data_IF_205254675042
#
_entry.id   IF_205254675042
#
_cell.length_a   1.000
_cell.length_b   1.000
_cell.length_c   1.000
_cell.angle_alpha   90.00
_cell.angle_beta   90.00
_cell.angle_gamma   90.00
#
_symmetry.space_group_name_H-M   'P 1'
#
loop_
_entity.id
_entity.type
_entity.pdbx_description
1 polymer ?
#
# COMPACT_ATOMS: atom_id res chain seq x y z
N UNK A 1 29.19 5.86 -10.21
CA UNK A 1 28.99 4.66 -9.85
C UNK A 1 27.50 4.29 -10.17
N UNK A 2 26.97 3.37 -10.83
CA UNK A 2 25.34 2.91 -10.66
C UNK A 2 25.32 2.21 -9.05
N UNK A 3 23.59 2.22 -8.91
CA UNK A 3 23.02 1.24 -7.98
C UNK A 3 23.30 -0.34 -7.71
N UNK A 4 23.67 -0.52 -9.27
CA UNK A 4 23.95 -2.13 -9.60
C UNK A 4 25.15 -2.26 -8.89
N UNK A 5 26.23 -1.71 -9.41
CA UNK A 5 27.66 -2.32 -9.10
C UNK A 5 28.26 -1.98 -7.38
N UNK A 6 27.00 -0.57 -6.79
CA UNK A 6 27.49 -0.89 -5.38
C UNK A 6 26.76 -1.87 -4.61
N UNK A 7 25.69 -2.45 -5.29
CA UNK A 7 24.80 -3.79 -4.30
C UNK A 7 25.25 -4.93 -5.08
N UNK A 8 26.83 -4.97 -5.61
CA UNK A 8 27.14 -6.15 -6.39
C UNK A 8 25.79 -6.85 -6.55
N UNK A 9 24.90 -6.18 -7.60
CA UNK A 9 24.28 -6.76 -8.57
C UNK A 9 24.13 -6.89 -9.79
N UNK A 10 24.11 -8.30 -10.41
CA UNK A 10 23.88 -8.51 -11.98
C UNK A 10 22.50 -9.13 -12.51
N UNK A 11 22.38 -8.35 -13.87
CA UNK A 11 21.14 -8.52 -14.29
C UNK A 11 21.14 -9.76 -15.06
N UNK A 12 20.24 -10.67 -15.31
CA UNK A 12 20.61 -11.51 -16.25
C UNK A 12 18.91 -11.92 -17.20
N UNK A 13 19.73 -11.42 -17.93
CA UNK A 13 18.14 -10.94 -18.88
C UNK A 13 17.72 -12.25 -19.98
N UNK A 14 18.36 -13.18 -19.87
CA UNK A 14 17.66 -14.72 -20.46
C UNK A 14 16.99 -14.94 -19.80
N UNK A 15 17.58 -15.23 -18.16
CA UNK A 15 16.61 -15.75 -17.68
C UNK A 15 15.60 -15.24 -16.91
N UNK A 16 15.86 -13.49 -17.15
CA UNK A 16 14.69 -12.62 -16.06
C UNK A 16 14.92 -12.69 -14.67
N UNK A 17 16.26 -13.00 -14.60
CA UNK A 17 16.82 -12.76 -13.21
C UNK A 17 17.55 -11.68 -12.56
N UNK A 18 17.92 -10.99 -11.46
CA UNK A 18 18.80 -10.34 -10.77
C UNK A 18 19.18 -10.80 -9.56
N UNK A 19 20.56 -11.22 -9.38
CA UNK A 19 21.24 -11.67 -8.76
C UNK A 19 21.84 -10.51 -8.15
N UNK A 20 22.23 -10.78 -6.61
CA UNK A 20 23.07 -10.47 -5.63
C UNK A 20 23.81 -11.08 -5.00
N UNK A 21 25.61 -10.49 -5.05
CA UNK A 21 26.30 -10.97 -4.90
C UNK A 21 27.29 -11.75 -6.05
N UNK A 22 27.72 -12.78 -5.50
CA UNK A 22 28.44 -13.66 -6.50
C UNK A 22 27.68 -14.25 -7.18
N UNK A 23 27.80 -14.44 -8.69
CA UNK A 23 27.69 -14.94 -9.36
C UNK A 23 27.12 -16.61 -9.18
N UNK A 24 28.27 -17.02 -8.70
CA UNK A 24 28.59 -18.62 -8.26
C UNK A 24 28.10 -18.85 -7.05
N UNK A 25 28.32 -18.15 -6.17
CA UNK A 25 27.46 -18.19 -4.85
C UNK A 25 26.61 -16.75 -4.08
N UNK A 26 25.35 -16.65 -4.73
CA UNK A 26 24.77 -15.76 -4.53
C UNK A 26 23.15 -15.69 -3.36
N UNK A 27 23.73 -14.27 -2.75
CA UNK A 27 22.74 -14.43 -1.39
C UNK A 27 21.51 -14.02 -1.79
N UNK A 28 20.98 -13.29 -2.92
CA UNK A 28 19.85 -13.51 -2.85
C UNK A 28 19.28 -13.62 -4.46
N UNK A 29 18.50 -13.70 -5.07
CA UNK A 29 18.24 -14.32 -6.62
C UNK A 29 16.37 -13.53 -6.46
N UNK A 30 16.44 -12.49 -7.36
CA UNK A 30 15.13 -11.86 -7.57
C UNK A 30 14.63 -12.58 -9.26
N UNK A 31 13.41 -12.78 -9.29
CA UNK A 31 12.87 -13.58 -10.25
C UNK A 31 11.90 -12.33 -11.26
N UNK A 32 12.21 -11.54 -12.04
CA UNK A 32 11.61 -11.17 -12.94
C UNK A 32 10.28 -12.32 -13.95
N UNK A 33 8.89 -11.37 -13.73
CA UNK A 33 7.94 -12.22 -14.73
C UNK A 33 8.00 -12.74 -15.73
N UNK A 34 7.85 -13.71 -16.07
CA UNK A 34 8.13 -14.17 -17.11
C UNK A 34 6.77 -13.70 -18.13
N UNK A 35 7.75 -13.42 -19.48
CA UNK A 35 6.23 -13.47 -20.65
C UNK A 35 5.80 -14.87 -20.64
N UNK A 36 4.08 -14.60 -20.19
CA UNK A 36 3.39 -15.85 -20.30
C UNK A 36 2.92 -16.53 -18.84
N UNK A 37 3.68 -16.42 -18.12
CA UNK A 37 3.16 -16.74 -16.17
C UNK A 37 2.90 -15.93 -16.00
N UNK A 38 1.29 -16.04 -15.86
CA UNK A 38 0.30 -14.94 -15.03
C UNK A 38 0.90 -14.61 -13.37
N UNK A 39 1.03 -13.33 -13.38
CA UNK A 39 0.93 -12.92 -11.64
C UNK A 39 -0.16 -13.25 -11.63
N UNK A 40 -0.04 -14.17 -10.15
CA UNK A 40 -1.60 -14.13 -9.64
C UNK A 40 -1.72 -12.71 -8.56
N UNK A 41 -2.80 -11.88 -8.68
CA UNK A 41 -3.06 -11.11 -8.22
C UNK A 41 -4.09 -11.54 -7.41
N UNK A 42 -4.44 -11.27 -6.20
CA UNK A 42 -5.37 -12.03 -5.28
C UNK A 42 -6.42 -10.18 -5.19
N UNK A 43 -7.69 -10.45 -4.17
CA UNK A 43 -8.26 -9.47 -3.75
C UNK A 43 -7.18 -9.05 -2.70
N UNK A 44 -7.98 -8.00 -1.97
CA UNK A 44 -7.20 -7.10 -0.58
C UNK A 44 -7.91 -8.18 0.29
N UNK A 45 -8.77 -8.53 0.44
CA UNK A 45 -10.10 -9.40 0.94
C UNK A 45 -9.20 -11.00 1.02
N UNK A 46 -8.80 -11.67 0.29
CA UNK A 46 -8.43 -12.67 0.30
C UNK A 46 -6.65 -12.82 0.87
N UNK A 47 -6.20 -11.92 0.58
CA UNK A 47 -4.80 -11.40 1.39
C UNK A 47 -5.09 -10.94 2.82
N UNK A 48 -6.12 -10.31 3.21
CA UNK A 48 -6.22 -10.54 4.30
C UNK A 48 -6.21 -11.60 5.57
N UNK A 49 -7.24 -12.52 4.78
CA UNK A 49 -7.57 -14.05 4.87
C UNK A 49 -6.22 -14.71 5.30
N UNK A 50 -5.04 -14.52 4.02
CA UNK A 50 -4.20 -15.32 4.37
C UNK A 50 -3.41 -14.56 5.14
N UNK A 51 -2.89 -13.82 5.17
CA UNK A 51 -2.30 -12.84 6.62
C UNK A 51 -2.86 -13.54 7.94
N UNK A 52 -4.04 -13.44 7.93
CA UNK A 52 -4.59 -14.31 8.92
C UNK A 52 -4.68 -15.94 9.52
N UNK A 53 -3.88 -16.21 8.72
CA UNK A 53 -3.82 -18.03 8.57
C UNK A 53 -2.35 -17.90 8.70
N UNK A 54 -2.01 -16.77 8.87
CA UNK A 54 -0.32 -17.04 9.89
C UNK A 54 0.65 -16.67 8.69
N UNK A 55 0.36 -16.68 7.65
CA UNK A 55 0.94 -16.67 5.89
C UNK A 55 1.93 -15.02 6.68
N UNK A 56 3.02 -15.11 6.00
CA UNK A 56 3.89 -13.84 5.82
C UNK A 56 3.52 -12.75 4.76
N UNK A 57 3.38 -11.56 5.11
CA UNK A 57 3.40 -10.52 3.89
C UNK A 57 3.94 -9.06 4.06
N UNK A 58 4.50 -8.66 2.66
CA UNK A 58 5.42 -7.79 2.85
C UNK A 58 4.83 -6.68 1.98
N UNK A 59 4.60 -5.38 2.17
CA UNK A 59 4.32 -4.31 1.33
C UNK A 59 5.87 -3.58 0.99
N UNK A 60 5.30 -3.53 -0.52
CA UNK A 60 6.04 -2.78 -1.05
C UNK A 60 5.64 -1.03 -1.80
N UNK A 61 6.48 -0.33 -1.49
CA UNK A 61 6.13 1.29 -1.96
C UNK A 61 7.13 1.51 -3.02
N UNK A 62 6.86 2.01 -4.45
CA UNK A 62 7.06 2.90 -5.39
C UNK A 62 7.12 4.21 -5.21
N UNK A 63 8.14 4.73 -4.94
CA UNK A 63 8.21 6.20 -4.94
C UNK A 63 8.84 6.45 -6.06
N UNK A 64 8.56 7.86 -6.99
CA UNK A 64 8.85 8.39 -7.84
C UNK A 64 9.90 9.69 -7.20
N UNK A 65 11.12 9.56 -7.59
CA UNK A 65 12.21 9.88 -6.81
C UNK A 65 12.50 11.63 -7.72
N UNK A 66 11.65 11.50 -8.81
CA UNK A 66 12.14 12.44 -9.97
C UNK A 66 11.28 13.80 -10.06
N UNK A 67 9.81 13.54 -9.45
CA UNK A 67 8.65 14.32 -8.79
C UNK A 67 9.03 14.77 -7.43
N UNK A 68 8.95 16.45 -7.41
CA UNK A 68 8.94 17.16 -6.05
C UNK A 68 7.33 16.34 -5.69
N UNK A 69 7.32 15.67 -4.30
CA UNK A 69 6.14 15.51 -3.28
C UNK A 69 5.10 16.53 -3.74
N UNK A 70 4.10 16.68 -4.49
CA UNK A 70 2.63 16.93 -4.10
C UNK A 70 2.27 17.32 -2.43
N UNK A 71 2.25 18.86 -2.49
CA UNK A 71 2.12 18.73 -0.96
C UNK A 71 0.45 18.32 -0.32
N UNK A 72 0.44 18.20 0.92
CA UNK A 72 -1.32 17.72 1.16
C UNK A 72 -2.24 18.76 0.71
N UNK A 73 -1.51 20.23 0.40
CA UNK A 73 -2.58 21.01 0.19
C UNK A 73 -2.90 21.12 -1.16
N UNK A 74 -2.35 20.17 -1.82
CA UNK A 74 -2.60 20.68 -3.50
C UNK A 74 -3.69 19.15 -3.70
N UNK A 75 -4.07 18.29 -2.94
CA UNK A 75 -5.32 17.45 -3.01
C UNK A 75 -6.34 18.16 -2.80
N UNK A 76 -7.55 18.36 -3.85
CA UNK A 76 -8.48 18.37 -3.91
C UNK A 76 -9.85 18.44 -2.94
N UNK A 77 -9.21 17.01 -2.48
CA UNK A 77 -9.96 17.11 -1.02
C UNK A 77 -10.40 17.60 0.41
N UNK A 78 -8.77 18.28 0.15
CA UNK A 78 -7.93 18.68 1.62
C UNK A 78 -8.04 20.19 1.52
N UNK A 79 -8.53 20.65 -0.19
CA UNK A 79 -8.65 22.60 -0.14
C UNK A 79 -10.45 22.32 0.49
N UNK A 80 -11.50 21.30 0.11
CA UNK A 80 -12.53 21.37 0.75
C UNK A 80 -12.99 20.87 2.14
N UNK A 81 -11.76 20.28 2.99
CA UNK A 81 -12.16 20.62 4.35
C UNK A 81 -10.87 21.45 5.13
N UNK A 82 -10.64 22.65 4.91
CA UNK A 82 -9.18 22.93 5.90
C UNK A 82 -9.17 23.13 7.39
N UNK A 83 -10.53 23.06 7.68
CA UNK A 83 -10.43 22.92 9.44
C UNK A 83 -10.91 21.67 9.52
N UNK A 84 -10.30 20.55 9.04
CA UNK A 84 -10.12 18.91 9.49
C UNK A 84 -8.08 18.81 9.41
N UNK A 85 -7.95 19.46 8.27
CA UNK A 85 -6.57 19.00 7.81
C UNK A 85 -5.95 20.45 8.40
N UNK A 86 -5.91 21.17 9.58
CA UNK A 86 -4.66 22.25 10.10
C UNK A 86 -3.41 21.51 9.58
N UNK A 87 -2.86 22.56 10.03
CA UNK A 87 -0.84 22.31 9.80
C UNK A 87 -0.73 21.92 11.42
N UNK A 88 -1.03 22.28 11.90
CA UNK A 88 -1.58 21.45 13.62
C UNK A 88 -2.56 20.76 14.21
N UNK A 89 -1.76 19.90 14.47
CA UNK A 89 -2.89 18.37 14.78
C UNK A 89 -3.26 18.82 16.42
N UNK A 90 -4.26 19.58 16.28
CA UNK A 90 -5.13 19.38 18.06
C UNK A 90 -5.28 18.96 18.78
N UNK A 91 -4.94 17.48 18.58
CA UNK A 91 -4.99 16.89 19.35
C UNK A 91 -6.06 15.83 18.66
N UNK A 92 -6.20 14.37 19.38
CA UNK A 92 -7.32 13.47 18.78
C UNK A 92 -8.67 14.06 19.51
N UNK A 93 -9.45 14.42 18.78
CA UNK A 93 -11.18 14.58 18.50
C UNK A 93 -11.23 13.65 20.04
N UNK A 94 -12.25 14.21 21.03
CA UNK A 94 -12.69 13.63 21.84
C UNK A 94 -13.48 12.54 21.43
N UNK A 95 -13.96 11.56 21.74
CA UNK A 95 -14.72 10.29 21.83
C UNK A 95 -16.16 10.59 21.97
N UNK A 96 -16.51 11.10 20.63
CA UNK A 96 -18.09 11.43 20.18
C UNK A 96 -18.55 10.17 20.52
N UNK A 97 -19.96 10.10 21.41
CA UNK A 97 -21.11 9.51 21.58
C UNK A 97 -21.60 10.28 20.08
N UNK A 98 -21.90 9.17 18.83
CA UNK A 98 -22.52 8.94 17.97
C UNK A 98 -23.97 9.13 18.66
N UNK A 99 -24.91 9.81 18.95
CA UNK A 99 -26.50 9.76 18.91
C UNK A 99 -26.91 9.66 18.02
N UNK A 100 -27.27 8.08 17.43
CA UNK A 100 -27.65 7.79 16.39
C UNK A 100 -29.39 7.55 16.80
N UNK A 101 -29.80 8.91 15.41
CA UNK A 101 -30.83 9.03 15.41
C UNK A 101 -31.65 8.43 14.59
N UNK A 102 -32.67 7.64 14.91
CA UNK A 102 -33.18 6.67 13.55
C UNK A 102 -34.49 7.04 13.32
N UNK A 103 -34.90 8.19 12.31
CA UNK A 103 -35.45 8.60 12.09
C UNK A 103 -36.83 7.46 11.14
N UNK A 104 -37.71 7.24 12.31
CA UNK A 104 -39.29 6.16 11.36
C UNK A 104 -39.41 6.96 10.88
N UNK A 105 -40.18 6.09 9.61
CA UNK A 105 -41.51 7.04 8.61
C UNK A 105 -42.57 6.52 9.37
N UNK A 106 -43.52 7.22 9.16
CA UNK A 106 -44.80 7.47 10.28
C UNK A 106 -45.11 5.90 9.43
N UNK A 107 -45.33 5.06 10.41
CA UNK A 107 -46.08 3.97 9.89
C UNK A 107 -45.31 2.44 10.53
N UNK A 108 -43.47 3.00 10.60
CA UNK A 108 -42.67 2.11 10.61
C UNK A 108 -43.45 1.02 11.88
N UNK A 109 -43.38 -0.30 12.13
CA UNK A 109 -43.92 -1.11 13.27
C UNK A 109 -42.57 -2.28 13.29
N UNK A 110 -42.14 -2.96 14.64
CA UNK A 110 -41.56 -3.55 14.85
C UNK A 110 -41.44 -5.02 14.67
N UNK A 111 -40.75 -5.44 13.76
CA UNK A 111 -40.58 -6.89 13.53
C UNK A 111 -40.68 -7.77 14.86
N UNK A 112 -41.31 -8.55 15.12
CA UNK A 112 -41.52 -9.58 15.87
C UNK A 112 -40.61 -10.94 15.64
#
# INVERSE_FOLDING_TARGET
>A
MDWLTEHHATIDCHSYQVIFGDIHAPEFVYHGSLPGKSMQIILALQARTLLSHGCEGFLATIHDTTSEVPSIHDQPIVLEFPDVFHDELQGIPPVREVEFNIELIPGAEPIS
#
